data_IF_279872593926
#
_entry.id   IF_279872593926
#
_cell.length_a   1.000
_cell.length_b   1.000
_cell.length_c   1.000
_cell.angle_alpha   90.00
_cell.angle_beta   90.00
_cell.angle_gamma   90.00
#
_symmetry.space_group_name_H-M   'P 1'
#
loop_
_entity.id
_entity.type
_entity.pdbx_description
1 polymer ?
#
# COMPACT_ATOMS: atom_id res chain seq x y z
N UNK A 1 67.37 -52.27 -11.82
CA UNK A 1 67.53 -50.77 -12.26
C UNK A 1 65.91 -50.38 -13.24
N UNK A 2 64.98 -49.68 -12.60
CA UNK A 2 64.99 -48.27 -11.35
C UNK A 2 63.61 -48.04 -11.48
N UNK A 3 63.82 -47.99 -10.10
CA UNK A 3 61.82 -47.34 -9.50
C UNK A 3 61.58 -45.74 -10.19
N UNK A 4 60.45 -45.44 -10.42
CA UNK A 4 59.86 -44.04 -10.62
C UNK A 4 58.06 -44.09 -10.21
N UNK A 5 57.94 -43.87 -9.03
CA UNK A 5 56.68 -43.67 -8.85
C UNK A 5 56.40 -42.23 -8.63
N UNK A 6 55.18 -41.53 -9.30
CA UNK A 6 54.74 -40.51 -8.90
C UNK A 6 53.52 -40.40 -8.35
N UNK A 7 52.91 -40.13 -7.26
CA UNK A 7 51.46 -40.34 -6.89
C UNK A 7 51.02 -38.33 -7.44
N UNK A 8 49.50 -38.61 -7.63
CA UNK A 8 49.22 -37.38 -8.14
C UNK A 8 47.93 -37.35 -6.93
N UNK A 9 47.94 -36.37 -6.30
CA UNK A 9 46.99 -35.90 -5.80
C UNK A 9 45.45 -35.25 -6.50
N UNK A 10 44.59 -35.67 -5.69
CA UNK A 10 43.38 -35.03 -6.48
C UNK A 10 42.03 -34.79 -5.65
N UNK A 11 41.79 -33.59 -5.24
CA UNK A 11 41.08 -32.82 -4.44
C UNK A 11 39.71 -33.31 -4.07
N UNK A 12 39.34 -33.77 -3.64
CA UNK A 12 38.05 -33.99 -2.59
C UNK A 12 37.03 -32.80 -2.84
N UNK A 13 36.22 -32.72 -3.84
CA UNK A 13 35.43 -31.49 -4.05
C UNK A 13 34.27 -31.78 -3.29
N UNK A 14 33.69 -31.35 -2.33
CA UNK A 14 32.62 -30.86 -1.24
C UNK A 14 31.33 -29.80 -1.94
N UNK A 15 30.51 -30.37 -2.29
CA UNK A 15 29.38 -29.86 -2.92
C UNK A 15 28.64 -29.23 -1.76
N UNK A 16 28.33 -28.40 -1.23
CA UNK A 16 27.31 -27.81 -0.33
C UNK A 16 26.38 -27.43 -0.98
N UNK A 17 25.11 -28.01 -1.29
CA UNK A 17 23.95 -27.83 -1.39
C UNK A 17 23.39 -26.61 -0.45
N UNK A 18 23.83 -25.42 -0.58
CA UNK A 18 22.86 -24.65 0.11
C UNK A 18 21.06 -24.51 -0.56
N UNK A 19 20.23 -25.03 -0.03
CA UNK A 19 18.66 -25.05 -0.29
C UNK A 19 18.07 -23.95 0.24
N UNK A 20 18.00 -22.88 -1.05
CA UNK A 20 17.60 -21.32 -0.98
C UNK A 20 16.08 -21.72 -0.51
N UNK A 21 15.85 -21.90 0.63
CA UNK A 21 14.06 -21.46 0.99
C UNK A 21 13.69 -20.41 0.67
N UNK A 22 13.08 -20.67 -0.80
CA UNK A 22 11.74 -19.54 -1.46
C UNK A 22 11.09 -19.21 -0.36
N UNK A 23 11.62 -17.88 0.82
CA UNK A 23 10.18 -17.76 1.34
C UNK A 23 9.32 -16.84 0.71
N UNK A 24 7.72 -17.46 0.81
CA UNK A 24 6.72 -16.73 -0.42
C UNK A 24 6.70 -15.95 0.55
N UNK A 25 6.75 -14.56 0.47
CA UNK A 25 6.70 -12.92 0.66
C UNK A 25 4.99 -13.23 0.45
N UNK A 26 3.95 -13.72 1.33
CA UNK A 26 2.80 -13.01 1.52
C UNK A 26 2.64 -11.41 1.12
N UNK A 27 2.22 -10.75 0.32
CA UNK A 27 2.29 -9.51 0.67
C UNK A 27 1.22 -8.99 2.09
N UNK A 28 1.63 -8.44 2.25
CA UNK A 28 1.31 -8.18 3.86
C UNK A 28 0.36 -7.31 3.67
N UNK A 29 -1.30 -8.04 3.97
CA UNK A 29 -2.68 -7.85 3.57
C UNK A 29 -2.53 -6.36 3.98
N UNK A 30 -2.30 -5.23 3.56
CA UNK A 30 -2.85 -3.92 3.51
C UNK A 30 -4.00 -4.62 3.11
N UNK A 31 -5.53 -4.20 4.33
CA UNK A 31 -6.21 -4.44 3.87
C UNK A 31 -7.54 -3.36 5.16
N UNK A 32 -8.06 -2.69 4.57
CA UNK A 32 -9.19 -1.96 5.35
C UNK A 32 -9.88 -2.84 6.50
N UNK A 33 -9.39 -2.23 7.81
CA UNK A 33 -9.68 -2.77 9.04
C UNK A 33 -11.13 -1.53 9.74
N UNK A 34 -11.92 -2.59 10.54
CA UNK A 34 -12.64 -1.91 11.40
C UNK A 34 -11.88 -1.20 12.68
N UNK A 35 -12.25 -0.30 12.50
CA UNK A 35 -11.92 0.84 13.17
C UNK A 35 -13.23 1.66 13.90
N UNK A 36 -13.14 3.56 14.87
CA UNK A 36 -13.84 4.09 15.10
C UNK A 36 -13.78 5.67 14.65
N UNK A 37 -14.31 6.20 14.15
CA UNK A 37 -13.91 7.58 13.81
C UNK A 37 -15.40 8.35 14.68
N UNK A 38 -14.90 9.27 15.40
CA UNK A 38 -15.66 9.88 16.36
C UNK A 38 -16.92 9.82 17.24
N UNK A 39 -16.25 8.12 17.44
CA UNK A 39 -17.05 6.98 18.01
C UNK A 39 -18.05 6.12 17.34
N UNK A 40 -18.38 6.46 16.29
CA UNK A 40 -18.69 5.93 15.84
C UNK A 40 -18.14 4.31 14.91
N UNK A 41 -18.97 3.40 14.46
CA UNK A 41 -17.82 1.79 13.89
C UNK A 41 -17.86 2.53 12.53
N UNK A 42 -16.91 2.43 12.34
CA UNK A 42 -16.32 2.72 10.63
C UNK A 42 -15.41 1.58 10.16
N UNK A 43 -15.08 1.75 8.43
CA UNK A 43 -14.13 0.70 7.92
C UNK A 43 -12.67 1.83 7.79
N UNK A 44 -11.66 1.52 8.23
CA UNK A 44 -10.70 2.58 8.15
C UNK A 44 -9.21 2.14 6.69
N UNK A 45 -8.59 2.86 7.09
CA UNK A 45 -7.08 2.61 6.46
C UNK A 45 -6.50 3.80 6.43
N UNK A 46 -4.82 3.54 6.56
CA UNK A 46 -3.89 4.13 6.99
C UNK A 46 -3.52 5.00 5.30
N UNK A 47 -3.10 6.35 5.54
CA UNK A 47 -2.45 6.66 4.38
C UNK A 47 -1.12 6.58 4.48
N UNK A 48 -0.24 5.97 3.15
CA UNK A 48 0.59 5.78 2.86
C UNK A 48 0.90 6.43 1.04
N UNK A 49 2.54 5.83 1.10
CA UNK A 49 3.44 6.16 -0.17
C UNK A 49 3.25 7.68 -0.40
N UNK A 50 2.68 8.85 0.31
CA UNK A 50 4.16 10.16 0.36
C UNK A 50 5.15 10.47 0.73
N UNK A 51 5.35 11.06 -0.61
CA UNK A 51 7.13 11.50 -0.12
C UNK A 51 7.83 12.41 0.85
N UNK A 52 8.74 11.86 1.54
CA UNK A 52 9.53 12.96 2.62
C UNK A 52 9.32 14.54 2.54
N UNK A 53 8.36 15.16 3.48
CA UNK A 53 8.56 16.38 3.36
C UNK A 53 7.28 17.00 2.83
N UNK A 54 5.94 16.05 1.42
CA UNK A 54 5.29 15.92 0.99
C UNK A 54 3.81 15.85 1.84
N UNK A 55 2.57 15.88 1.36
CA UNK A 55 1.30 15.47 2.03
C UNK A 55 0.37 14.90 1.27
N UNK A 56 -0.51 14.40 1.77
CA UNK A 56 -1.91 14.14 0.71
C UNK A 56 -2.97 15.52 1.31
N UNK A 57 -3.42 15.59 -0.26
CA UNK A 57 -4.51 16.88 0.08
C UNK A 57 -5.74 15.89 -0.58
N UNK A 58 -6.69 16.46 0.80
CA UNK A 58 -7.83 16.23 0.63
C UNK A 58 -8.83 16.98 -0.46
N UNK A 59 -9.40 16.45 -0.85
CA UNK A 59 -10.20 17.40 -2.31
C UNK A 59 -11.78 17.41 -1.74
N UNK A 60 -12.51 18.63 -2.56
CA UNK A 60 -13.82 18.95 -2.26
C UNK A 60 -14.66 17.92 -3.34
N UNK A 61 -13.99 17.26 -4.12
CA UNK A 61 -14.22 15.81 -5.40
C UNK A 61 -13.05 14.98 -5.91
N UNK A 62 -13.64 14.19 -5.96
CA UNK A 62 -12.96 12.58 -6.69
C UNK A 62 -11.63 13.33 -8.40
N UNK A 63 -10.55 14.55 -7.85
CA UNK A 63 -9.99 14.74 -8.87
C UNK A 63 -8.85 15.83 -8.35
N UNK A 64 -7.75 15.94 -9.26
CA UNK A 64 -7.11 17.25 -9.02
C UNK A 64 -7.36 18.69 -9.22
N UNK A 65 -8.43 18.77 -9.79
CA UNK A 65 -8.95 19.74 -10.50
C UNK A 65 -10.05 20.82 -9.58
N UNK A 66 -10.61 20.12 -8.37
CA UNK A 66 -11.31 19.82 -7.44
C UNK A 66 -10.60 20.94 -6.21
N UNK A 67 -11.29 21.59 -5.27
CA UNK A 67 -10.59 22.78 -4.80
C UNK A 67 -9.83 22.18 -3.21
N UNK A 68 -9.68 22.45 -2.51
CA UNK A 68 -8.80 21.88 -1.66
C UNK A 68 -10.06 21.79 -0.50
N UNK A 69 -10.01 20.99 0.48
CA UNK A 69 -10.36 20.86 1.86
C UNK A 69 -9.69 21.70 2.43
N UNK A 70 -10.07 23.08 3.27
CA UNK A 70 -9.22 23.70 4.20
C UNK A 70 -8.90 23.05 5.07
N UNK A 71 -7.58 23.05 5.73
CA UNK A 71 -6.58 21.74 6.66
C UNK A 71 -7.50 20.46 6.84
N UNK A 72 -7.34 20.23 4.97
CA UNK A 72 -7.28 18.42 5.17
C UNK A 72 -6.21 18.33 4.18
N UNK A 73 -4.90 18.43 4.84
CA UNK A 73 -3.65 17.85 4.90
C UNK A 73 -3.40 16.64 5.87
N UNK A 74 -3.14 15.88 5.05
CA UNK A 74 -2.75 14.12 5.53
C UNK A 74 -1.52 13.93 5.49
N UNK A 75 -0.88 13.35 6.61
CA UNK A 75 0.48 12.37 6.58
C UNK A 75 0.90 10.97 6.51
N UNK A 76 1.32 10.52 6.14
CA UNK A 76 1.85 9.12 6.25
C UNK A 76 1.76 8.56 7.38
N UNK A 77 0.82 7.23 7.90
CA UNK A 77 0.42 6.78 8.86
C UNK A 77 -0.50 7.08 9.99
N UNK A 78 -1.39 8.57 9.59
CA UNK A 78 -2.66 8.99 9.51
C UNK A 78 -3.98 7.92 9.64
N UNK A 79 -4.70 7.66 10.04
CA UNK A 79 -6.00 6.62 9.95
C UNK A 79 -7.03 7.75 9.56
N UNK A 80 -7.36 6.70 8.74
CA UNK A 80 -8.63 7.43 7.85
C UNK A 80 -10.20 6.93 7.84
N UNK A 81 -11.29 6.84 8.29
CA UNK A 81 -12.60 6.98 7.62
C UNK A 81 -12.74 6.42 6.31
N UNK A 82 -13.37 5.35 5.81
CA UNK A 82 -13.52 5.35 4.40
C UNK A 82 -15.47 5.43 4.26
N UNK A 83 -15.78 6.30 4.07
CA UNK A 83 -17.21 6.45 3.31
C UNK A 83 -17.94 5.72 2.51
N UNK A 84 -17.26 6.13 1.22
CA UNK A 84 -17.83 5.28 -0.29
C UNK A 84 -16.37 5.73 -0.82
N UNK A 85 -16.82 4.89 -2.02
CA UNK A 85 -15.50 4.83 -2.99
C UNK A 85 -16.57 5.60 -4.58
N UNK A 86 -15.29 5.95 -5.59
CA UNK A 86 -15.98 7.04 -6.87
C UNK A 86 -14.48 6.38 -7.59
N UNK A 87 -15.11 6.77 -9.07
CA UNK A 87 -13.73 6.97 -10.07
C UNK A 87 -13.75 8.69 -10.24
N UNK A 88 -12.28 8.81 -10.65
CA UNK A 88 -12.03 10.49 -10.68
C UNK A 88 -10.56 10.17 -11.28
N UNK A 89 -10.33 11.59 -11.63
CA UNK A 89 -8.58 11.60 -12.08
C UNK A 89 -8.24 10.28 -11.92
N UNK A 90 -6.84 10.30 -12.38
CA UNK A 90 -5.64 9.45 -11.71
C UNK A 90 -4.49 9.78 -11.09
N UNK A 91 -4.08 8.97 -10.05
CA UNK A 91 -3.21 9.29 -9.41
C UNK A 91 -2.26 9.86 -9.86
N UNK A 92 -1.51 11.19 -9.32
CA UNK A 92 -0.13 11.57 -9.41
C UNK A 92 0.73 10.78 -9.87
N UNK A 93 0.96 9.62 -9.52
CA UNK A 93 2.34 8.75 -9.61
C UNK A 93 1.67 7.65 -10.02
N UNK A 94 0.78 7.49 -10.55
CA UNK A 94 -0.08 6.54 -11.27
C UNK A 94 -1.56 6.67 -12.38
N UNK A 95 -1.20 7.63 -13.11
CA UNK A 95 -2.51 8.14 -13.77
C UNK A 95 -3.79 7.42 -14.33
N UNK A 96 -3.62 5.97 -14.50
CA UNK A 96 -4.02 4.33 -14.75
C UNK A 96 -5.25 4.68 -13.34
N UNK A 97 -4.82 4.52 -12.19
CA UNK A 97 -5.05 4.27 -10.95
C UNK A 97 -6.24 5.50 -10.78
N UNK A 98 -7.66 4.92 -10.51
CA UNK A 98 -8.63 5.99 -10.74
C UNK A 98 -9.45 5.86 -9.86
N UNK A 99 -9.73 4.81 -8.23
CA UNK A 99 -9.83 4.98 -7.33
C UNK A 99 -10.08 6.16 -6.43
N UNK A 100 -11.40 6.92 -6.17
CA UNK A 100 -10.84 7.39 -5.14
C UNK A 100 -12.04 7.60 -3.82
N UNK A 101 -11.50 7.74 -2.62
CA UNK A 101 -12.15 7.47 -1.33
C UNK A 101 -12.71 8.90 -0.80
N UNK A 102 -13.96 8.62 -0.64
CA UNK A 102 -14.75 9.94 0.18
C UNK A 102 -14.17 9.26 1.62
N UNK A 103 -13.49 10.23 2.32
CA UNK A 103 -13.18 9.50 3.82
C UNK A 103 -13.48 10.79 4.90
N UNK A 104 -13.58 10.35 5.55
CA UNK A 104 -13.74 10.96 7.23
C UNK A 104 -13.03 10.98 8.31
N UNK A 105 -12.45 12.30 8.98
CA UNK A 105 -11.20 11.97 9.93
C UNK A 105 -12.35 12.22 11.54
N UNK A 106 -13.38 12.58 11.37
CA UNK A 106 -13.93 13.19 12.53
C UNK A 106 -14.38 14.52 12.88
N UNK A 107 -13.42 14.78 11.92
CA UNK A 107 -13.59 16.70 11.81
C UNK A 107 -13.63 17.31 10.20
N UNK A 108 -13.60 16.85 9.62
CA UNK A 108 -13.80 16.69 8.50
C UNK A 108 -13.47 15.54 7.22
N UNK A 109 -14.48 15.74 5.79
CA UNK A 109 -14.72 14.75 5.11
C UNK A 109 -14.19 15.39 3.75
N UNK A 110 -13.63 14.61 2.99
CA UNK A 110 -13.48 14.59 1.69
C UNK A 110 -12.93 13.89 0.91
N UNK A 111 -12.74 13.82 -0.41
CA UNK A 111 -11.86 12.58 -1.04
C UNK A 111 -10.55 12.37 -1.02
N UNK A 112 -9.97 11.59 -1.38
CA UNK A 112 -8.50 11.50 -1.34
C UNK A 112 -8.78 10.32 -2.50
N UNK A 113 -7.58 10.04 -3.35
CA UNK A 113 -7.27 9.09 -4.41
C UNK A 113 -6.65 7.80 -3.77
N UNK A 114 -7.29 6.51 -3.61
CA UNK A 114 -6.95 5.43 -3.14
C UNK A 114 -5.60 4.59 -3.26
N UNK A 115 -4.87 5.28 -3.68
CA UNK A 115 -3.32 4.52 -4.38
C UNK A 115 -2.76 5.65 -3.41
N UNK A 116 -3.18 6.18 -2.29
CA UNK A 116 -2.23 7.18 -1.15
C UNK A 116 -3.00 6.30 0.43
N UNK A 117 -3.95 5.34 -0.07
CA UNK A 117 -4.06 4.62 1.43
C UNK A 117 -3.41 3.11 1.49
N UNK A 118 -3.33 2.17 2.43
CA UNK A 118 -3.22 0.71 2.24
C UNK A 118 -4.22 0.10 2.40
N UNK A 119 -5.45 0.75 1.65
CA UNK A 119 -6.75 -0.11 1.79
C UNK A 119 -6.75 -1.85 0.91
N UNK A 120 -5.41 -1.89 0.02
CA UNK A 120 -5.70 -3.08 -0.69
C UNK A 120 -5.77 -3.43 -2.01
N UNK A 121 -6.74 -4.02 -2.68
CA UNK A 121 -7.02 -4.11 -3.53
C UNK A 121 -8.14 -3.85 -3.89
N UNK A 122 -8.70 -3.47 -5.21
CA UNK A 122 -10.59 -2.71 -4.71
C UNK A 122 -11.23 -4.25 -4.85
N UNK A 123 -10.56 -5.45 -5.36
CA UNK A 123 -11.76 -6.73 -5.36
C UNK A 123 -12.02 -6.84 -3.64
N UNK A 124 -11.18 -6.57 -2.82
CA UNK A 124 -11.37 -6.51 -1.46
C UNK A 124 -12.05 -5.54 -0.60
N UNK A 125 -11.70 -4.47 -0.74
CA UNK A 125 -12.58 -3.38 -0.50
C UNK A 125 -13.57 -2.62 -0.78
N UNK A 126 -14.16 -2.87 -2.26
CA UNK A 126 -15.07 -2.84 -2.83
C UNK A 126 -16.39 -3.45 -1.99
N UNK A 127 -16.15 -5.13 -1.22
CA UNK A 127 -16.81 -5.76 -0.10
C UNK A 127 -17.06 -5.15 0.80
N UNK A 128 -16.28 -4.06 0.77
CA UNK A 128 -16.97 -3.39 2.60
C UNK A 128 -17.35 -1.86 2.18
N UNK A 129 -17.01 -1.43 0.90
CA UNK A 129 -17.28 0.00 0.72
C UNK A 129 -18.29 0.51 0.04
N UNK A 130 -19.00 0.55 -0.15
CA UNK A 130 -19.96 1.25 -0.84
C UNK A 130 -19.66 2.30 -1.98
N UNK A 131 -20.17 2.41 -3.14
CA UNK A 131 -19.99 3.11 -3.98
C UNK A 131 -20.73 4.45 -3.77
N UNK A 132 -19.92 5.69 -4.12
CA UNK A 132 -20.57 7.22 -4.08
C UNK A 132 -21.24 7.22 -5.88
#
# INVERSE_FOLDING_TARGET
MSLGRRAGTGLFAVLTAFAATLTLVTPAEAAVHDCRVSGDRAVCAYVTGIDAGSWLQMRTGPGYAYADVPYGRLDNGEEVGLDCWTTGDGATDNPNYRYWMRIDTGVRSGFVNDWYLDTGSPAVWQQRIPQC
#
